data_IF_424223987352
#
_entry.id   IF_424223987352
#
_cell.length_a   1.000
_cell.length_b   1.000
_cell.length_c   1.000
_cell.angle_alpha   90.00
_cell.angle_beta   90.00
_cell.angle_gamma   90.00
#
_symmetry.space_group_name_H-M   'P 1'
#
loop_
_entity.id
_entity.type
_entity.pdbx_description
1 polymer ?
#
# COMPACT_ATOMS: atom_id res chain seq x y z
N UNK A 1 -41.13 2.12 5.11
CA UNK A 1 -41.30 1.30 3.53
C UNK A 1 -40.03 1.93 2.92
N UNK A 2 -39.31 1.62 3.25
CA UNK A 2 -38.48 -0.07 2.66
C UNK A 2 -38.45 0.12 0.91
N UNK A 3 -37.56 0.03 0.25
CA UNK A 3 -36.70 0.59 -0.74
C UNK A 3 -35.13 0.31 -1.06
N UNK A 4 -35.09 -1.24 -0.88
CA UNK A 4 -33.52 -1.89 -1.11
C UNK A 4 -32.44 -1.33 -1.87
N UNK A 5 -31.09 -0.77 -1.87
CA UNK A 5 -29.97 -1.13 -2.57
C UNK A 5 -29.84 -0.81 -3.70
N UNK A 6 -28.56 -0.08 -3.94
CA UNK A 6 -27.82 -0.84 -4.76
C UNK A 6 -26.37 0.14 -4.98
N UNK A 7 -25.02 -0.31 -4.57
CA UNK A 7 -23.93 0.47 -4.06
C UNK A 7 -23.41 0.52 -5.67
N UNK A 8 -22.63 1.64 -6.08
CA UNK A 8 -21.68 0.97 -7.45
C UNK A 8 -20.64 2.32 -6.80
N UNK A 9 -19.57 1.61 -5.90
CA UNK A 9 -18.13 2.34 -5.93
C UNK A 9 -17.28 2.20 -7.32
N UNK A 10 -16.38 3.18 -7.60
CA UNK A 10 -15.27 2.73 -8.52
C UNK A 10 -14.13 4.20 -7.73
N UNK A 11 -13.38 2.99 -7.85
CA UNK A 11 -11.72 3.84 -7.63
C UNK A 11 -10.40 4.03 -8.61
N UNK A 12 -10.10 4.95 -8.78
CA UNK A 12 -9.48 5.31 -9.28
C UNK A 12 -7.73 6.46 -8.67
N UNK A 13 -6.42 5.89 -9.00
CA UNK A 13 -5.74 6.64 -8.21
C UNK A 13 -5.22 8.32 -8.65
N UNK A 14 -4.63 9.30 -7.96
CA UNK A 14 -4.10 9.88 -8.05
C UNK A 14 -2.60 10.35 -8.38
N UNK A 15 -2.49 11.94 -8.79
CA UNK A 15 -1.51 12.72 -9.39
C UNK A 15 -1.87 14.17 -8.44
N UNK A 16 -0.56 14.27 -7.34
CA UNK A 16 -0.92 15.63 -7.12
C UNK A 16 0.20 17.16 -7.73
N UNK A 17 -0.54 18.32 -7.37
CA UNK A 17 -0.01 19.87 -7.25
C UNK A 17 1.51 20.26 -7.99
N UNK A 18 0.89 20.82 -9.47
CA UNK A 18 1.71 22.25 -9.64
C UNK A 18 0.38 22.64 -10.59
N UNK A 19 -0.04 23.55 -9.99
CA UNK A 19 -1.21 23.83 -10.99
C UNK A 19 -0.80 24.68 -12.45
N UNK A 20 -0.35 24.64 -13.35
CA UNK A 20 0.16 25.22 -14.60
C UNK A 20 -1.48 25.80 -15.38
N UNK A 21 -1.53 27.12 -15.57
CA UNK A 21 -2.89 27.52 -15.92
C UNK A 21 -3.25 26.50 -17.20
N UNK A 22 -2.39 25.74 -17.95
CA UNK A 22 -2.92 24.97 -18.39
C UNK A 22 -4.29 23.66 -18.03
N UNK A 23 -3.54 23.36 -16.48
CA UNK A 23 -4.31 22.20 -16.24
C UNK A 23 -5.57 22.61 -15.35
N UNK A 24 -6.45 23.90 -15.69
CA UNK A 24 -7.22 24.30 -15.25
C UNK A 24 -8.02 24.37 -16.32
N UNK A 25 -7.79 24.73 -17.90
CA UNK A 25 -8.05 24.34 -18.97
C UNK A 25 -8.91 22.84 -19.12
N UNK A 26 -7.55 21.89 -19.02
CA UNK A 26 -8.13 20.54 -18.94
C UNK A 26 -8.77 19.92 -17.67
N UNK A 27 -9.15 20.57 -16.79
CA UNK A 27 -10.04 20.68 -15.60
C UNK A 27 -11.20 20.77 -16.36
N UNK A 28 -11.51 22.17 -16.47
CA UNK A 28 -13.01 22.60 -17.28
C UNK A 28 -13.16 21.48 -18.39
N UNK A 29 -12.29 21.24 -19.42
CA UNK A 29 -12.60 20.22 -20.84
C UNK A 29 -12.97 19.19 -19.92
N UNK A 30 -12.23 17.75 -19.22
CA UNK A 30 -12.98 16.95 -18.61
C UNK A 30 -14.34 17.35 -17.22
N UNK A 31 -14.48 18.40 -16.81
CA UNK A 31 -16.04 19.29 -16.31
C UNK A 31 -16.65 18.78 -17.17
N UNK A 32 -16.50 19.78 -18.35
CA UNK A 32 -17.32 19.55 -19.45
C UNK A 32 -18.31 18.14 -19.92
N UNK A 33 -16.92 17.65 -20.24
CA UNK A 33 -17.03 16.23 -20.90
C UNK A 33 -17.96 15.04 -19.73
N UNK A 34 -17.68 15.63 -18.36
CA UNK A 34 -18.49 14.55 -17.51
C UNK A 34 -19.38 15.23 -16.72
N UNK A 35 -20.08 16.92 -17.34
CA UNK A 35 -20.97 17.58 -16.57
C UNK A 35 -20.73 17.98 -15.09
N UNK A 36 -19.66 17.79 -14.62
CA UNK A 36 -19.72 18.07 -12.79
C UNK A 36 -19.04 19.08 -12.63
N UNK A 37 -19.77 19.87 -11.18
CA UNK A 37 -19.46 21.22 -10.77
C UNK A 37 -18.81 20.37 -9.26
N UNK A 38 -17.58 20.46 -8.52
CA UNK A 38 -17.01 20.40 -7.55
C UNK A 38 -16.32 20.76 -7.00
N UNK A 39 -16.74 21.12 -5.12
CA UNK A 39 -16.54 22.39 -4.45
C UNK A 39 -15.12 21.68 -3.43
N UNK A 40 -14.58 22.60 -3.15
CA UNK A 40 -13.09 22.46 -2.56
C UNK A 40 -12.87 21.74 -1.51
N UNK A 41 -13.87 21.19 -0.61
CA UNK A 41 -13.19 20.57 0.76
C UNK A 41 -14.00 19.26 0.79
N UNK A 42 -13.64 18.03 0.06
CA UNK A 42 -13.68 16.82 0.14
C UNK A 42 -12.63 16.30 -0.91
N UNK A 43 -11.50 16.29 0.06
CA UNK A 43 -10.55 15.04 -0.17
C UNK A 43 -9.32 15.55 0.66
N UNK A 44 -8.87 14.68 1.45
CA UNK A 44 -7.69 14.39 1.99
C UNK A 44 -7.06 13.39 2.17
N UNK A 45 -5.93 13.26 1.09
CA UNK A 45 -4.81 12.35 1.46
C UNK A 45 -3.66 12.73 0.93
N UNK A 46 -2.71 13.03 2.11
CA UNK A 46 -1.29 13.69 1.93
C UNK A 46 -0.49 12.36 1.49
N UNK A 47 0.50 12.50 0.38
CA UNK A 47 1.37 11.75 0.10
C UNK A 47 2.62 12.34 1.01
N UNK A 48 4.05 11.55 1.55
CA UNK A 48 5.20 11.91 1.90
C UNK A 48 6.02 10.82 1.34
N UNK A 49 6.82 11.44 0.65
CA UNK A 49 8.10 10.29 0.65
C UNK A 49 9.40 10.13 1.35
N UNK A 50 9.43 9.10 2.43
CA UNK A 50 10.90 9.00 3.20
C UNK A 50 11.71 8.82 2.22
N UNK A 51 13.04 9.91 2.01
CA UNK A 51 14.12 9.20 1.47
C UNK A 51 14.90 8.50 2.11
N UNK A 52 15.28 7.36 1.10
CA UNK A 52 16.41 6.27 2.02
C UNK A 52 15.82 4.79 2.33
N UNK A 53 15.53 3.98 1.66
CA UNK A 53 15.94 2.43 1.67
C UNK A 53 16.27 2.18 -0.40
N UNK A 54 17.23 1.09 -0.19
CA UNK A 54 17.76 0.55 -1.94
C UNK A 54 16.69 0.17 -2.48
N UNK A 55 16.74 0.00 -3.57
CA UNK A 55 15.47 0.11 -4.67
C UNK A 55 14.51 -0.80 -4.47
N UNK A 56 13.46 0.25 -4.04
CA UNK A 56 11.65 -0.47 -3.59
C UNK A 56 11.10 0.78 -4.22
N UNK A 57 10.43 -0.21 -5.65
CA UNK A 57 9.59 -0.21 -6.26
C UNK A 57 8.74 1.25 -6.65
N UNK A 58 8.11 0.70 -7.83
CA UNK A 58 7.01 1.18 -8.69
C UNK A 58 5.20 0.84 -7.23
N UNK A 59 5.67 1.64 -6.74
CA UNK A 59 4.43 2.68 -5.01
C UNK A 59 2.75 2.12 -6.05
N UNK A 60 2.16 1.49 -5.60
CA UNK A 60 1.08 1.02 -6.68
C UNK A 60 -0.27 1.44 -5.31
N UNK A 61 -0.07 1.01 -4.26
CA UNK A 61 -0.79 1.17 -2.93
C UNK A 61 -0.46 1.97 -1.53
N UNK A 62 -0.81 2.49 -1.06
CA UNK A 62 -0.38 3.00 0.34
C UNK A 62 -1.68 3.43 1.34
N UNK A 63 -2.23 2.63 2.38
CA UNK A 63 -3.25 2.74 2.89
C UNK A 63 -2.74 3.76 4.44
N UNK A 64 -3.33 4.50 4.83
CA UNK A 64 -2.98 5.23 6.04
C UNK A 64 -3.54 4.14 7.22
N UNK A 65 -3.25 3.72 8.08
CA UNK A 65 -3.72 3.13 8.83
C UNK A 65 -4.22 4.06 10.25
N UNK A 66 -3.83 5.28 10.22
CA UNK A 66 -3.69 6.59 11.00
C UNK A 66 -4.18 7.51 10.78
N UNK A 67 -4.95 8.70 11.54
CA UNK A 67 -5.26 9.62 11.01
C UNK A 67 -3.92 10.67 10.60
N UNK A 68 -2.93 10.66 11.29
CA UNK A 68 -1.57 11.03 11.05
C UNK A 68 -1.21 10.59 10.33
N UNK A 69 -1.28 9.50 9.42
CA UNK A 69 -0.44 8.64 8.56
C UNK A 69 0.87 8.18 9.07
N UNK A 70 1.26 8.13 10.24
CA UNK A 70 1.97 7.71 10.76
C UNK A 70 3.02 6.33 10.87
N UNK A 71 1.60 5.73 10.41
CA UNK A 71 1.38 3.97 10.30
C UNK A 71 0.81 3.50 9.59
N UNK A 72 1.18 2.97 8.33
CA UNK A 72 0.63 2.61 6.50
C UNK A 72 0.66 1.22 6.53
N UNK A 73 -0.44 0.51 5.92
CA UNK A 73 0.14 -0.96 5.25
C UNK A 73 -0.34 -0.45 3.61
N UNK A 74 1.29 -0.89 2.90
CA UNK A 74 1.33 -1.00 1.56
C UNK A 74 1.51 -2.10 0.91
N UNK A 75 1.03 -2.18 -0.49
CA UNK A 75 1.49 -3.12 -1.40
C UNK A 75 2.01 -2.74 -2.51
N UNK A 76 2.82 -3.66 -2.81
CA UNK A 76 3.18 -3.15 -4.47
C UNK A 76 4.68 -4.34 -4.61
N UNK A 77 4.66 -4.09 -5.92
CA UNK A 77 5.93 -5.15 -6.67
C UNK A 77 7.00 -4.46 -6.56
N UNK A 78 7.94 -5.42 -5.40
CA UNK A 78 9.46 -5.80 -5.11
C UNK A 78 10.13 -5.99 -6.54
N UNK A 79 10.54 -4.77 -7.34
CA UNK A 79 11.35 -5.07 -8.69
C UNK A 79 12.93 -5.39 -8.44
N UNK A 80 13.31 -6.17 -9.68
CA UNK A 80 14.60 -6.98 -9.38
C UNK A 80 14.36 -8.62 -9.65
N UNK A 81 15.04 -9.26 -10.63
CA UNK A 81 14.73 -10.43 -10.88
C UNK A 81 14.75 -11.49 -10.06
N UNK A 82 13.91 -12.24 -9.38
CA UNK A 82 12.51 -12.23 -10.25
C UNK A 82 11.80 -11.22 -8.76
N UNK A 83 10.89 -10.46 -10.16
CA UNK A 83 10.38 -9.25 -9.19
C UNK A 83 9.35 -10.10 -8.30
N UNK A 84 8.50 -9.65 -7.09
CA UNK A 84 7.57 -10.30 -6.31
C UNK A 84 6.49 -9.14 -6.27
N UNK A 85 5.19 -9.59 -6.09
CA UNK A 85 4.39 -8.84 -4.85
C UNK A 85 4.71 -8.48 -3.53
N UNK A 86 4.86 -7.71 -2.91
CA UNK A 86 5.19 -7.52 -1.47
C UNK A 86 4.13 -6.45 -0.15
N UNK A 87 3.90 -7.18 0.69
CA UNK A 87 2.87 -6.59 1.50
C UNK A 87 3.71 -6.07 2.62
N UNK A 88 3.51 -4.85 3.00
CA UNK A 88 4.15 -3.97 3.91
C UNK A 88 3.65 -3.15 5.23
N UNK A 89 4.01 -3.36 6.45
CA UNK A 89 3.21 -2.69 7.53
C UNK A 89 4.71 -1.82 7.71
N UNK A 90 4.71 -0.30 7.37
CA UNK A 90 5.23 0.39 7.36
C UNK A 90 5.24 1.56 9.05
N UNK A 91 6.13 2.61 9.31
CA UNK A 91 6.13 3.70 9.86
C UNK A 91 6.59 4.69 9.93
N UNK A 92 6.51 5.99 10.25
CA UNK A 92 7.05 7.12 9.63
C UNK A 92 8.59 7.14 9.79
N UNK A 93 9.22 6.45 10.55
CA UNK A 93 10.71 5.99 10.93
C UNK A 93 11.24 5.34 10.38
N UNK A 94 10.72 4.63 9.14
CA UNK A 94 11.29 3.68 8.20
C UNK A 94 11.38 2.56 8.26
N UNK A 95 10.59 2.47 9.76
CA UNK A 95 10.48 0.33 10.32
C UNK A 95 9.75 0.06 9.27
N UNK A 96 9.86 -1.38 8.59
CA UNK A 96 8.85 -1.76 7.26
C UNK A 96 9.05 -2.86 7.98
N UNK A 97 7.83 -3.93 8.49
CA UNK A 97 7.59 -5.30 8.05
C UNK A 97 7.01 -6.44 7.10
N UNK A 98 8.14 -6.51 6.44
CA UNK A 98 7.35 -7.33 5.33
C UNK A 98 6.81 -8.41 5.52
N UNK A 99 5.50 -8.99 4.72
CA UNK A 99 4.34 -10.34 4.82
C UNK A 99 4.65 -10.52 3.46
N UNK A 100 4.51 -11.87 3.85
CA UNK A 100 4.30 -12.81 2.29
C UNK A 100 3.06 -12.53 2.34
N UNK A 101 2.37 -13.11 1.04
CA UNK A 101 0.84 -13.34 1.03
C UNK A 101 0.55 -14.37 2.17
N UNK A 102 1.02 -15.27 2.43
CA UNK A 102 0.65 -16.61 3.40
C UNK A 102 0.52 -16.11 4.28
N UNK A 103 1.60 -15.25 4.71
CA UNK A 103 1.67 -14.57 6.50
C UNK A 103 0.52 -13.32 6.44
N UNK A 104 0.50 -12.73 5.52
CA UNK A 104 -1.17 -11.37 5.14
C UNK A 104 -2.23 -12.76 6.13
N UNK A 105 -2.55 -13.73 4.85
CA UNK A 105 -3.72 -14.42 5.66
C UNK A 105 -4.18 -15.14 6.39
N UNK A 106 -2.85 -15.65 6.81
CA UNK A 106 -2.48 -16.22 8.33
C UNK A 106 -2.95 -15.15 9.04
N UNK A 107 -2.75 -14.17 9.29
CA UNK A 107 -2.95 -12.98 9.89
C UNK A 107 -4.13 -12.82 10.21
N UNK A 108 -5.00 -12.49 8.76
CA UNK A 108 -6.50 -11.97 8.93
C UNK A 108 -7.40 -13.35 9.44
N UNK A 109 -7.08 -14.51 9.24
CA UNK A 109 -7.59 -15.58 9.65
C UNK A 109 -7.73 -15.98 11.08
N UNK A 110 -6.25 -15.42 12.00
CA UNK A 110 -6.64 -15.66 13.16
C UNK A 110 -7.00 -13.79 13.65
N UNK A 111 -7.72 -12.96 12.99
CA UNK A 111 -8.24 -12.10 13.56
C UNK A 111 -9.48 -12.16 14.71
N UNK A 112 -10.17 -13.37 14.76
CA UNK A 112 -11.32 -13.23 15.87
C UNK A 112 -10.39 -13.51 17.19
N UNK A 113 -9.39 -14.78 17.05
CA UNK A 113 -8.46 -15.09 18.20
C UNK A 113 -7.77 -14.04 18.47
N UNK A 114 -7.32 -12.90 17.90
CA UNK A 114 -6.49 -11.90 18.78
C UNK A 114 -7.42 -10.64 19.17
N UNK A 115 -9.09 -10.90 18.78
CA UNK A 115 -9.59 -9.85 19.41
C UNK A 115 -10.19 -10.67 20.76
N UNK A 116 -10.29 -12.07 20.80
CA UNK A 116 -10.19 -12.78 21.96
C UNK A 116 -9.37 -11.95 23.12
N UNK A 117 -8.16 -12.39 22.17
CA UNK A 117 -6.90 -11.88 23.15
C UNK A 117 -6.60 -10.76 23.79
N UNK A 118 -7.43 -9.56 22.95
CA UNK A 118 -7.57 -8.27 23.05
C UNK A 118 -8.06 -7.79 23.94
N UNK A 119 -9.66 -8.79 24.32
CA UNK A 119 -10.44 -8.86 25.34
C UNK A 119 -10.09 -9.71 26.81
N UNK A 120 -9.07 -10.23 26.49
CA UNK A 120 -8.31 -10.94 28.31
C UNK A 120 -9.40 -12.06 27.80
N UNK A 121 -9.83 -12.82 27.53
CA UNK A 121 -11.08 -13.79 26.73
C UNK A 121 -9.71 -14.98 27.00
N UNK A 122 -8.66 -14.70 26.51
CA UNK A 122 -7.65 -15.56 26.40
C UNK A 122 -6.65 -16.28 27.23
N UNK A 123 -5.91 -17.03 28.10
CA UNK A 123 -4.98 -17.08 29.21
C UNK A 123 -3.77 -16.69 28.15
N UNK A 124 -3.14 -16.95 27.18
CA UNK A 124 -2.11 -16.73 25.95
C UNK A 124 -2.27 -15.07 25.46
N UNK A 125 -1.17 -14.67 26.14
CA UNK A 125 -1.33 -12.97 25.27
C UNK A 125 -0.47 -13.46 23.99
N UNK A 126 0.13 -13.76 23.20
CA UNK A 126 0.73 -14.29 22.30
C UNK A 126 0.22 -15.10 20.96
N UNK A 127 0.08 -15.00 19.58
CA UNK A 127 -0.27 -16.19 18.44
C UNK A 127 0.94 -15.71 17.95
N UNK A 128 1.04 -16.92 17.02
CA UNK A 128 2.37 -17.12 15.76
C UNK A 128 1.51 -17.15 14.80
N UNK A 129 1.94 -16.74 13.54
CA UNK A 129 1.33 -16.57 12.39
C UNK A 129 2.62 -16.93 11.07
N UNK A 130 3.22 -18.02 10.71
CA UNK A 130 4.43 -18.23 10.33
C UNK A 130 5.42 -17.57 10.95
N UNK A 131 6.23 -16.88 10.03
CA UNK A 131 7.72 -15.80 10.58
C UNK A 131 6.65 -15.05 12.20
N UNK A 132 5.50 -14.68 11.55
CA UNK A 132 5.37 -13.20 12.49
C UNK A 132 4.42 -13.55 13.61
N UNK A 133 4.72 -13.29 15.36
CA UNK A 133 4.28 -13.53 16.26
C UNK A 133 3.73 -11.76 16.90
N UNK A 134 2.14 -12.00 17.00
CA UNK A 134 1.21 -11.36 17.44
C UNK A 134 1.77 -11.46 19.13
N UNK A 135 2.10 -10.31 19.70
CA UNK A 135 1.91 -10.36 21.07
C UNK A 135 0.87 -9.07 21.92
N UNK A 136 0.10 -9.30 22.86
CA UNK A 136 -1.02 -8.29 23.24
C UNK A 136 -0.35 -7.61 24.79
N UNK A 137 -0.38 -6.33 24.78
CA UNK A 137 0.98 -5.43 26.40
C UNK A 137 -0.54 -4.76 26.72
N UNK A 138 -0.95 -4.68 27.77
CA UNK A 138 -1.64 -4.15 28.93
C UNK A 138 -0.91 -3.41 29.28
N UNK A 139 -0.75 -1.95 28.86
CA UNK A 139 0.16 -0.97 29.84
C UNK A 139 -1.10 -0.90 31.18
N UNK A 140 0.15 -0.53 32.55
CA UNK A 140 -0.27 0.24 33.67
C UNK A 140 -1.19 1.39 33.73
N UNK A 141 -1.72 1.83 32.19
CA UNK A 141 -2.79 3.04 32.32
C UNK A 141 -4.11 2.34 31.78
N UNK A 142 -3.83 1.06 31.75
CA UNK A 142 -5.07 -0.24 30.75
C UNK A 142 -5.40 0.29 29.57
N UNK A 143 -4.17 1.22 28.91
CA UNK A 143 -3.93 0.91 27.15
C UNK A 143 -3.43 -0.34 26.72
N UNK A 144 -4.56 -1.44 25.91
CA UNK A 144 -3.56 -2.22 25.33
C UNK A 144 -2.96 -1.67 23.93
N UNK A 145 -2.17 -2.62 23.69
CA UNK A 145 -0.77 -2.36 22.43
C UNK A 145 -1.12 -3.75 21.82
N UNK A 146 -0.67 -3.60 20.31
CA UNK A 146 -0.38 -4.42 20.12
C UNK A 146 0.66 -4.37 19.40
N UNK A 147 2.22 -5.61 19.68
CA UNK A 147 3.39 -5.91 18.79
C UNK A 147 3.03 -7.07 18.01
N UNK A 148 3.46 -6.86 16.84
CA UNK A 148 3.94 -7.40 15.70
C UNK A 148 5.63 -8.06 15.65
N UNK A 149 6.27 -9.26 16.09
CA UNK A 149 7.19 -9.36 16.08
C UNK A 149 7.81 -10.13 14.63
N UNK A 150 8.54 -9.58 13.79
CA UNK A 150 9.36 -10.76 12.63
C UNK A 150 10.83 -11.26 13.44
N UNK A 151 11.60 -11.91 12.34
CA UNK A 151 12.97 -11.67 12.82
C UNK A 151 13.83 -10.54 13.27
N UNK A 152 13.82 -9.36 12.38
CA UNK A 152 14.55 -8.85 12.25
C UNK A 152 13.72 -7.27 12.60
N UNK A 153 12.48 -7.18 12.48
CA UNK A 153 11.63 -6.09 12.95
C UNK A 153 10.37 -6.22 13.99
N UNK A 154 10.25 -5.20 14.52
CA UNK A 154 9.27 -4.99 15.81
C UNK A 154 8.50 -3.60 15.62
N UNK A 155 7.10 -4.55 15.29
CA UNK A 155 5.81 -3.10 14.87
C UNK A 155 4.82 -2.88 16.50
N UNK A 156 4.99 -1.95 16.60
CA UNK A 156 3.87 -1.52 17.97
C UNK A 156 2.91 -0.42 17.72
N UNK A 157 2.14 -0.74 17.83
CA UNK A 157 0.37 -0.51 17.09
C UNK A 157 -0.75 -0.25 18.63
N UNK A 158 -2.06 0.48 18.17
CA UNK A 158 -2.88 0.36 19.10
C UNK A 158 -3.82 -0.97 18.71
N UNK A 159 -4.91 -0.91 19.34
CA UNK A 159 -6.00 -2.08 18.98
C UNK A 159 -6.71 -1.15 17.94
N UNK A 160 -7.12 -0.20 17.58
CA UNK A 160 -7.65 0.39 16.75
C UNK A 160 -6.75 0.20 15.30
N UNK A 161 -5.60 0.63 15.22
CA UNK A 161 -5.02 0.82 14.50
C UNK A 161 -4.68 -0.95 13.75
N UNK A 162 -4.87 -1.85 14.53
CA UNK A 162 -5.05 -3.38 13.99
C UNK A 162 -6.20 -3.42 13.09
N UNK A 163 -7.65 -3.23 13.76
CA UNK A 163 -8.22 -3.27 13.23
C UNK A 163 -8.61 -2.53 11.91
N UNK A 164 -8.38 -1.44 12.00
CA UNK A 164 -7.80 -0.88 10.07
C UNK A 164 -6.94 -1.64 9.48
N UNK A 165 -6.36 -2.62 9.90
CA UNK A 165 -5.03 -3.13 9.19
C UNK A 165 -6.36 -4.31 8.55
N UNK A 166 -6.91 -5.13 8.93
CA UNK A 166 -8.30 -5.86 9.08
C UNK A 166 -9.18 -5.68 7.86
N UNK A 167 -9.55 -4.85 8.06
CA UNK A 167 -10.09 -3.42 7.19
C UNK A 167 -10.15 -4.16 5.58
N UNK A 168 -8.97 -3.62 5.16
CA UNK A 168 -8.11 -3.51 4.03
C UNK A 168 -8.08 -5.02 3.39
N UNK A 169 -8.48 -6.12 4.12
CA UNK A 169 -8.28 -7.27 3.93
C UNK A 169 -8.47 -7.61 2.47
N UNK A 170 -10.17 -7.63 2.25
CA UNK A 170 -10.64 -7.29 0.73
C UNK A 170 -9.85 -7.00 -0.24
N UNK A 171 -9.23 -5.54 0.07
CA UNK A 171 -8.74 -4.84 -0.83
C UNK A 171 -7.50 -5.42 -1.23
N UNK A 172 -6.40 -5.82 -0.15
CA UNK A 172 -5.35 -6.32 -0.33
C UNK A 172 -5.35 -7.52 -1.05
N UNK A 173 -6.06 -8.50 -0.70
CA UNK A 173 -6.59 -9.62 -2.00
C UNK A 173 -6.76 -9.52 -3.49
N UNK A 174 -7.58 -8.28 -3.68
CA UNK A 174 -7.69 -7.83 -4.75
C UNK A 174 -6.60 -7.46 -5.98
N UNK A 175 -6.08 -6.41 -4.71
CA UNK A 175 -4.79 -5.83 -5.22
C UNK A 175 -3.76 -6.79 -5.99
N UNK A 176 -3.51 -7.46 -4.88
CA UNK A 176 -2.42 -9.22 -4.75
C UNK A 176 -2.94 -9.70 -6.08
N UNK A 177 -3.53 -10.11 -6.49
CA UNK A 177 -4.05 -10.81 -7.92
C UNK A 177 -3.97 -9.90 -9.09
N UNK A 178 -4.36 -8.64 -8.82
CA UNK A 178 -3.91 -7.27 -9.99
C UNK A 178 -2.07 -7.28 -10.50
N UNK A 179 -1.50 -7.37 -9.03
CA UNK A 179 -0.09 -6.88 -8.84
C UNK A 179 0.66 -8.59 -9.44
N UNK A 180 0.28 -9.73 -9.44
CA UNK A 180 1.00 -10.83 -9.90
C UNK A 180 0.64 -10.75 -11.18
N UNK A 181 -0.07 -10.17 -11.86
CA UNK A 181 -0.36 -10.48 -13.42
C UNK A 181 0.61 -9.42 -14.17
N UNK A 182 0.78 -8.47 -13.19
CA UNK A 182 1.78 -7.46 -13.90
C UNK A 182 3.99 -7.90 -13.37
N UNK A 183 3.62 -8.82 -12.78
CA UNK A 183 5.27 -9.35 -12.03
C UNK A 183 5.80 -9.89 -13.43
N UNK A 184 5.37 -10.53 -14.36
CA UNK A 184 5.87 -10.49 -15.81
C UNK A 184 6.31 -9.76 -16.70
N UNK A 185 5.64 -8.82 -16.41
CA UNK A 185 5.78 -7.71 -17.67
C UNK A 185 6.97 -6.86 -17.18
N UNK A 186 6.61 -6.56 -15.12
CA UNK A 186 7.98 -5.54 -14.73
C UNK A 186 9.38 -6.10 -14.95
N UNK A 187 9.35 -7.91 -14.67
CA UNK A 187 10.49 -8.53 -14.91
C UNK A 187 11.40 -7.92 -16.46
N UNK A 188 10.04 -8.31 -17.37
CA UNK A 188 10.70 -8.52 -18.94
C UNK A 188 11.43 -6.58 -18.97
N UNK A 189 10.91 -5.86 -18.57
CA UNK A 189 10.71 -4.16 -19.06
C UNK A 189 12.28 -3.99 -18.13
N UNK A 190 12.46 -4.51 -17.01
CA UNK A 190 13.50 -3.96 -15.62
C UNK A 190 14.50 -4.95 -16.18
N UNK A 191 14.90 -6.04 -16.96
CA UNK A 191 15.88 -6.85 -17.84
C UNK A 191 15.98 -5.80 -18.89
N UNK A 192 15.25 -5.33 -19.79
CA UNK A 192 15.63 -4.48 -21.01
C UNK A 192 15.99 -3.54 -20.87
N UNK A 193 15.56 -2.82 -19.64
CA UNK A 193 16.25 -1.30 -19.28
C UNK A 193 17.48 -1.43 -18.52
N UNK A 194 17.86 -2.41 -17.68
CA UNK A 194 18.67 -2.79 -16.89
C UNK A 194 20.06 -2.84 -18.17
N UNK A 195 19.70 -3.50 -19.20
CA UNK A 195 21.17 -3.72 -20.61
C UNK A 195 21.22 -2.23 -21.03
N UNK A 196 20.53 -0.85 -20.97
CA UNK A 196 20.54 0.47 -21.47
C UNK A 196 21.25 0.79 -20.54
N UNK A 197 22.86 1.17 -20.94
CA UNK A 197 23.56 2.00 -20.22
C UNK A 197 22.94 3.49 -19.42
N UNK A 198 21.94 3.80 -20.00
CA UNK A 198 21.46 5.11 -18.48
C UNK A 198 20.20 5.68 -18.66
N UNK A 199 19.47 6.71 -17.91
CA UNK A 199 17.92 6.87 -18.40
C UNK A 199 17.59 7.27 -19.05
N UNK A 200 18.62 7.91 -19.62
CA UNK A 200 18.25 8.69 -21.14
C UNK A 200 18.23 8.09 -22.25
N UNK A 201 19.18 7.12 -22.39
CA UNK A 201 19.14 6.13 -23.58
C UNK A 201 17.52 5.19 -23.67
N UNK A 202 17.44 5.09 -22.17
CA UNK A 202 16.06 4.62 -22.12
C UNK A 202 14.91 5.01 -22.58
N UNK A 203 14.59 6.39 -22.34
CA UNK A 203 13.84 7.24 -22.77
C UNK A 203 13.71 7.70 -23.77
N UNK A 204 14.91 7.59 -24.66
CA UNK A 204 15.38 7.74 -26.35
C UNK A 204 15.19 6.34 -26.88
N UNK A 205 14.96 5.37 -26.19
CA UNK A 205 14.55 3.95 -26.82
C UNK A 205 13.18 3.44 -27.11
N UNK A 206 13.12 3.24 -28.32
CA UNK A 206 11.99 2.56 -29.27
C UNK A 206 11.49 1.48 -27.81
N UNK A 207 12.09 1.20 -26.90
CA UNK A 207 11.58 -0.15 -25.97
C UNK A 207 10.59 0.60 -24.47
N UNK A 208 11.11 2.06 -24.75
CA UNK A 208 9.99 2.55 -23.52
C UNK A 208 8.61 3.75 -24.16
N UNK A 209 7.91 3.24 -23.22
CA UNK A 209 6.33 4.05 -23.42
C UNK A 209 6.03 4.89 -22.71
N UNK A 210 6.12 5.89 -23.08
CA UNK A 210 5.56 7.06 -21.61
C UNK A 210 4.30 6.92 -21.44
N UNK A 211 3.66 6.61 -22.39
CA UNK A 211 1.71 5.92 -21.92
C UNK A 211 1.53 4.42 -21.28
N UNK A 212 2.87 4.20 -20.91
CA UNK A 212 2.75 2.50 -19.82
C UNK A 212 3.25 3.02 -18.44
N UNK A 213 1.95 2.71 -17.70
CA UNK A 213 2.41 3.42 -16.16
C UNK A 213 3.82 2.29 -15.54
N UNK A 214 4.14 1.23 -16.05
CA UNK A 214 5.30 -0.01 -15.88
C UNK A 214 6.44 1.16 -16.04
N UNK A 215 6.28 1.40 -17.50
CA UNK A 215 7.28 2.01 -17.86
C UNK A 215 7.50 3.32 -17.29
N UNK A 216 6.88 4.24 -17.28
CA UNK A 216 7.10 5.54 -16.07
C UNK A 216 7.79 5.29 -14.87
N UNK A 217 6.94 4.54 -13.82
CA UNK A 217 7.60 4.06 -13.29
C UNK A 217 9.01 3.34 -12.71
N UNK A 218 9.00 2.25 -12.97
CA UNK A 218 10.30 1.78 -13.37
C UNK A 218 11.65 2.78 -13.48
N UNK A 219 11.71 3.61 -15.18
CA UNK A 219 12.53 4.48 -15.34
C UNK A 219 12.60 5.87 -14.16
N UNK A 220 11.65 6.04 -13.06
CA UNK A 220 11.43 7.31 -12.32
C UNK A 220 11.99 6.57 -10.98
N UNK A 221 12.06 5.44 -10.92
CA UNK A 221 12.08 5.05 -9.43
C UNK A 221 13.43 4.11 -9.23
N UNK A 222 13.64 3.55 -10.37
CA UNK A 222 14.62 2.75 -10.25
C UNK A 222 15.82 2.66 -11.12
N UNK A 223 15.58 3.37 -12.24
CA UNK A 223 17.04 3.86 -12.91
C UNK A 223 17.21 5.52 -13.24
#
# INVERSE_FOLDING_TARGET
MEGERRDHEIIVFGLPESVSEDAAALMTVLASFLGLTLAPEEIVASFRIPVRVPPVVGRLLRYDLTSTGYKYLEIGINVGPPSYVNIALGDHRGHELSLSLETWKGLCEQRWNIYKMLRNEYKDNFKSVGPLTVRIFTLQSNATLVRLDSSSVRMMMTETTLHRIFEFDGCIDVTFERLVRLVDMVDAKYTRFSNIGSKNAIRDSDIFNGHQLVDCELLALVF
#
